data_IF_033831482789
#
_entry.id   IF_033831482789
#
_cell.length_a   1.000
_cell.length_b   1.000
_cell.length_c   1.000
_cell.angle_alpha   90.00
_cell.angle_beta   90.00
_cell.angle_gamma   90.00
#
_symmetry.space_group_name_H-M   'P 1'
#
loop_
_entity.id
_entity.type
_entity.pdbx_description
1 polymer ?
#
# COMPACT_ATOMS: atom_id res chain seq x y z
N UNK A 1 -48.12 -87.93 6.24
CA UNK A 1 -48.06 -87.05 7.56
C UNK A 1 -47.39 -85.85 7.70
N UNK A 2 -47.87 -84.81 7.89
CA UNK A 2 -48.87 -84.15 8.81
C UNK A 2 -49.01 -82.78 8.09
N UNK A 3 -50.62 -82.41 8.06
CA UNK A 3 -51.21 -81.00 7.87
C UNK A 3 -51.05 -80.54 9.07
N UNK A 4 -50.36 -78.88 9.16
CA UNK A 4 -50.10 -77.92 10.04
C UNK A 4 -51.38 -76.97 10.08
N UNK A 5 -51.57 -76.52 11.43
CA UNK A 5 -53.08 -75.61 11.63
C UNK A 5 -52.69 -74.16 11.33
N UNK A 6 -53.43 -73.46 10.78
CA UNK A 6 -53.51 -72.21 10.69
C UNK A 6 -53.63 -71.12 12.28
N UNK A 7 -52.56 -70.06 12.16
CA UNK A 7 -53.44 -69.00 13.35
C UNK A 7 -52.64 -67.76 12.32
N UNK A 8 -53.78 -66.78 12.12
CA UNK A 8 -53.88 -65.34 11.57
C UNK A 8 -52.93 -64.50 12.76
N UNK A 9 -52.07 -63.04 11.77
CA UNK A 9 -52.03 -61.97 11.52
C UNK A 9 -52.02 -61.42 13.05
N UNK A 10 -50.84 -61.00 12.98
CA UNK A 10 -51.09 -59.05 13.73
C UNK A 10 -50.20 -58.25 12.95
N UNK A 11 -50.89 -57.52 12.08
CA UNK A 11 -50.58 -55.98 11.74
C UNK A 11 -49.44 -55.78 12.36
N UNK A 12 -47.84 -55.02 12.13
CA UNK A 12 -47.18 -53.87 12.10
C UNK A 12 -47.15 -53.03 11.18
N UNK A 13 -47.48 -51.95 11.26
CA UNK A 13 -47.59 -50.70 9.50
C UNK A 13 -45.74 -50.77 9.25
N UNK A 14 -45.71 -51.01 8.22
CA UNK A 14 -43.99 -50.79 7.22
C UNK A 14 -43.29 -49.58 8.01
N UNK A 15 -42.45 -50.39 8.65
CA UNK A 15 -41.40 -49.04 8.92
C UNK A 15 -40.32 -48.72 8.03
N UNK A 16 -40.34 -49.84 6.70
CA UNK A 16 -39.31 -49.23 6.10
C UNK A 16 -39.81 -48.34 4.67
N UNK A 17 -40.92 -48.20 4.45
CA UNK A 17 -41.48 -47.24 3.92
C UNK A 17 -41.55 -45.39 4.20
N UNK A 18 -41.03 -45.23 5.55
CA UNK A 18 -40.76 -44.07 6.06
C UNK A 18 -38.95 -43.37 6.08
N UNK A 19 -38.02 -44.63 5.57
CA UNK A 19 -36.83 -44.42 5.21
C UNK A 19 -36.48 -43.89 4.05
N UNK A 20 -37.16 -44.35 2.95
CA UNK A 20 -37.39 -44.47 1.65
C UNK A 20 -37.41 -43.56 1.19
N UNK A 21 -38.34 -42.38 2.27
CA UNK A 21 -38.84 -40.95 1.88
C UNK A 21 -37.89 -39.85 2.28
N UNK A 22 -37.04 -40.16 3.36
CA UNK A 22 -35.71 -39.80 3.49
C UNK A 22 -34.22 -39.31 2.88
N UNK A 23 -34.27 -40.29 1.69
CA UNK A 23 -33.18 -40.36 0.72
C UNK A 23 -33.22 -39.79 -0.24
N UNK A 24 -34.62 -39.41 -0.82
CA UNK A 24 -34.86 -38.55 -1.78
C UNK A 24 -34.04 -37.58 -2.24
N UNK A 25 -32.31 -38.12 -3.12
CA UNK A 25 -31.96 -37.46 -3.85
C UNK A 25 -31.93 -35.82 -3.71
N UNK A 26 -30.82 -35.55 -2.67
CA UNK A 26 -30.30 -34.12 -2.68
C UNK A 26 -28.91 -34.73 -2.54
N UNK A 27 -28.14 -34.75 -3.87
CA UNK A 27 -26.47 -34.78 -3.95
C UNK A 27 -25.71 -34.34 -3.01
N UNK A 28 -25.59 -34.71 -2.47
CA UNK A 28 -24.65 -34.77 -0.97
C UNK A 28 -23.26 -34.73 -1.73
N UNK A 29 -22.36 -33.40 -1.24
CA UNK A 29 -21.21 -33.41 -1.85
C UNK A 29 -20.64 -34.78 -1.20
N UNK A 30 -19.91 -35.52 -2.33
CA UNK A 30 -19.05 -36.90 -1.64
C UNK A 30 -17.98 -35.92 -0.80
N UNK A 31 -17.77 -36.39 0.73
CA UNK A 31 -16.67 -35.66 1.52
C UNK A 31 -15.50 -36.10 1.17
N UNK A 32 -15.41 -37.09 0.29
CA UNK A 32 -13.97 -36.96 -0.34
C UNK A 32 -13.72 -35.41 -1.22
N UNK A 33 -14.75 -34.84 -1.97
CA UNK A 33 -14.55 -34.13 -3.10
C UNK A 33 -14.28 -33.21 -2.23
N UNK A 34 -14.09 -32.49 -0.94
CA UNK A 34 -13.81 -31.37 -0.02
C UNK A 34 -11.84 -31.64 -0.07
N UNK A 35 -11.63 -32.22 0.22
CA UNK A 35 -10.20 -33.11 -0.09
C UNK A 35 -9.59 -32.54 -1.19
N UNK A 36 -10.47 -33.07 -2.52
CA UNK A 36 -10.13 -32.89 -3.75
C UNK A 36 -9.41 -31.56 -4.20
N UNK A 37 -8.31 -31.13 -4.06
CA UNK A 37 -7.21 -30.03 -4.75
C UNK A 37 -7.32 -30.41 -6.05
N UNK A 38 -8.27 -29.16 -6.44
CA UNK A 38 -8.20 -28.82 -7.80
C UNK A 38 -6.56 -28.17 -8.69
N UNK A 39 -5.63 -28.47 -8.69
CA UNK A 39 -4.71 -27.97 -9.45
C UNK A 39 -4.57 -27.27 -11.01
N UNK A 40 -4.68 -26.07 -10.86
CA UNK A 40 -4.77 -25.32 -12.53
C UNK A 40 -3.23 -25.20 -12.44
N UNK A 41 -2.57 -25.61 -13.53
CA UNK A 41 -1.46 -25.00 -14.37
C UNK A 41 -1.86 -23.42 -14.35
N UNK A 42 -0.68 -22.83 -14.15
CA UNK A 42 -0.43 -21.50 -15.45
C UNK A 42 0.65 -21.54 -16.27
N UNK A 43 0.70 -21.08 -16.78
CA UNK A 43 0.92 -20.59 -18.32
C UNK A 43 2.81 -20.28 -17.17
N UNK A 44 3.88 -20.76 -17.57
CA UNK A 44 4.94 -20.30 -17.47
C UNK A 44 5.78 -19.58 -17.83
N UNK A 45 5.33 -18.96 -19.31
CA UNK A 45 6.42 -18.39 -20.31
C UNK A 45 5.67 -16.77 -20.15
N UNK A 46 6.77 -16.35 -18.99
CA UNK A 46 6.49 -14.86 -19.23
C UNK A 46 6.83 -13.64 -20.00
N UNK A 47 6.29 -12.78 -20.36
CA UNK A 47 6.63 -11.47 -20.92
C UNK A 47 8.03 -11.29 -20.96
N UNK A 48 8.58 -10.12 -21.53
CA UNK A 48 9.99 -9.52 -21.14
C UNK A 48 9.80 -8.91 -20.93
N UNK A 49 8.51 -8.51 -19.98
CA UNK A 49 8.33 -7.12 -19.27
C UNK A 49 7.44 -7.51 -17.70
N UNK A 50 6.89 -8.24 -17.77
CA UNK A 50 6.95 -9.74 -16.78
C UNK A 50 7.99 -10.37 -15.72
N UNK A 51 7.52 -10.54 -14.68
CA UNK A 51 7.99 -11.48 -13.53
C UNK A 51 6.91 -11.81 -12.49
N UNK A 52 7.01 -13.21 -11.81
CA UNK A 52 6.00 -13.68 -10.67
C UNK A 52 6.19 -12.48 -9.73
N UNK A 53 5.15 -12.39 -9.54
CA UNK A 53 4.90 -11.15 -7.92
C UNK A 53 6.00 -12.05 -6.84
N UNK A 54 6.58 -10.75 -6.29
CA UNK A 54 7.72 -11.24 -5.42
C UNK A 54 7.00 -10.83 -3.56
N UNK A 55 5.67 -10.79 -3.40
CA UNK A 55 4.49 -10.80 -2.47
C UNK A 55 4.69 -12.26 -1.35
N UNK A 56 4.74 -12.94 -1.64
CA UNK A 56 4.85 -14.37 -1.26
C UNK A 56 6.71 -14.86 -0.59
N UNK A 57 7.36 -14.19 -1.36
CA UNK A 57 8.70 -14.25 -1.65
C UNK A 57 9.91 -13.35 -0.58
N UNK A 58 8.67 -12.18 -0.02
CA UNK A 58 9.40 -11.13 0.85
C UNK A 58 8.62 -11.72 2.56
N UNK A 59 9.70 -11.45 3.47
CA UNK A 59 8.91 -11.08 4.95
C UNK A 59 7.78 -10.99 5.08
N UNK A 60 6.94 -11.52 6.29
CA UNK A 60 5.76 -11.06 6.26
C UNK A 60 5.88 -9.33 6.69
N UNK A 61 7.09 -9.04 7.46
CA UNK A 61 6.86 -7.67 8.10
C UNK A 61 7.49 -6.87 6.94
N UNK A 62 7.73 -7.26 5.91
CA UNK A 62 8.22 -6.04 4.32
C UNK A 62 6.86 -6.20 3.62
N UNK A 63 5.31 -6.42 4.22
CA UNK A 63 3.99 -6.53 3.27
C UNK A 63 3.33 -5.68 4.04
N UNK A 64 2.40 -5.20 3.29
CA UNK A 64 1.94 -3.53 3.49
C UNK A 64 0.75 -3.58 5.21
N UNK A 65 0.56 -3.13 5.91
CA UNK A 65 -0.34 -3.10 7.45
C UNK A 65 -1.70 -3.54 7.21
N UNK A 66 -2.29 -4.24 7.57
CA UNK A 66 -3.41 -4.72 8.15
C UNK A 66 -4.68 -3.98 8.56
N UNK A 67 -5.78 -3.79 8.47
CA UNK A 67 -6.37 -4.23 6.87
C UNK A 67 -5.68 -3.68 5.60
N UNK A 68 -5.53 -5.21 4.91
CA UNK A 68 -5.01 -4.68 3.27
C UNK A 68 -6.14 -3.87 2.51
N UNK A 69 -6.30 -3.25 2.26
CA UNK A 69 -7.43 -2.64 0.90
C UNK A 69 -7.46 -3.88 -0.06
N UNK A 70 -8.39 -3.88 -0.28
CA UNK A 70 -9.06 -5.04 -1.52
C UNK A 70 -8.60 -5.25 -2.81
N UNK A 71 -8.16 -4.46 -2.52
CA UNK A 71 -7.56 -3.89 -4.69
C UNK A 71 -6.15 -4.50 -4.48
N UNK A 72 -5.49 -5.18 -3.10
CA UNK A 72 -4.50 -5.26 -3.21
C UNK A 72 -4.01 -7.17 -3.49
N UNK A 73 -3.69 -7.43 -4.63
CA UNK A 73 -3.47 -8.30 -5.09
C UNK A 73 -2.10 -9.40 -4.05
N UNK A 74 -2.80 -10.32 -3.96
CA UNK A 74 -1.69 -10.98 -2.95
C UNK A 74 -1.32 -12.68 -3.15
N UNK A 75 -2.19 -12.99 -4.46
CA UNK A 75 -2.41 -14.67 -4.92
C UNK A 75 -0.75 -15.05 -4.90
N UNK A 76 -0.35 -16.08 -4.90
CA UNK A 76 0.83 -16.86 -5.38
C UNK A 76 1.31 -16.71 -6.69
N UNK A 77 0.00 -16.80 -7.92
CA UNK A 77 0.25 -16.92 -9.04
C UNK A 77 0.10 -15.24 -9.95
N UNK A 78 0.49 -14.25 -8.76
CA UNK A 78 0.18 -13.19 -9.53
C UNK A 78 1.19 -12.95 -10.35
N UNK A 79 1.17 -11.99 -11.71
CA UNK A 79 2.23 -11.34 -11.92
C UNK A 79 2.13 -9.88 -12.26
N UNK A 80 3.63 -9.30 -12.12
CA UNK A 80 4.30 -7.97 -11.96
C UNK A 80 4.62 -7.67 -12.99
N UNK A 81 3.72 -6.75 -13.92
CA UNK A 81 3.73 -6.83 -15.43
C UNK A 81 4.59 -4.60 -15.01
N UNK A 82 5.72 -4.89 -16.39
CA UNK A 82 6.21 -3.00 -16.23
C UNK A 82 5.11 -2.42 -17.29
N UNK A 83 4.56 -1.37 -17.01
CA UNK A 83 3.70 -0.82 -18.04
C UNK A 83 4.35 0.60 -18.58
N UNK A 84 5.52 1.25 -17.56
CA UNK A 84 6.42 1.91 -18.01
C UNK A 84 7.13 2.87 -16.98
N UNK A 85 7.58 4.00 -17.25
CA UNK A 85 8.28 4.87 -16.29
C UNK A 85 7.13 5.89 -15.88
N UNK A 86 7.17 6.36 -14.54
CA UNK A 86 6.44 7.54 -14.12
C UNK A 86 7.21 8.76 -13.48
N UNK A 87 8.54 8.86 -13.44
CA UNK A 87 9.05 9.49 -12.51
C UNK A 87 10.43 9.29 -12.99
N UNK A 88 11.78 9.88 -13.48
CA UNK A 88 12.81 9.49 -13.11
C UNK A 88 13.47 10.35 -12.11
N UNK A 89 14.34 10.18 -11.37
CA UNK A 89 15.21 10.74 -10.60
C UNK A 89 16.74 10.49 -10.04
N UNK A 90 17.33 11.28 -9.44
CA UNK A 90 18.57 11.37 -8.90
C UNK A 90 19.04 10.08 -8.00
N UNK A 91 17.89 9.79 -7.40
CA UNK A 91 17.93 9.03 -6.32
C UNK A 91 16.80 8.06 -6.10
N UNK A 92 16.19 7.73 -7.02
CA UNK A 92 14.96 6.61 -7.22
C UNK A 92 14.50 7.31 -8.76
N UNK A 93 14.31 6.01 -9.23
CA UNK A 93 13.48 6.00 -9.97
C UNK A 93 11.27 5.62 -9.91
N UNK A 94 10.62 6.06 -10.49
CA UNK A 94 9.38 5.19 -10.36
C UNK A 94 8.69 5.07 -11.25
N UNK A 95 8.68 3.42 -11.07
CA UNK A 95 7.48 3.10 -12.32
C UNK A 95 6.13 2.86 -12.17
N UNK A 96 5.46 2.53 -13.59
CA UNK A 96 4.14 2.07 -12.93
C UNK A 96 4.12 0.17 -13.31
N UNK A 97 3.56 -0.22 -12.05
CA UNK A 97 3.57 -1.81 -12.62
C UNK A 97 2.35 -2.20 -12.44
N UNK A 98 1.55 -3.53 -12.98
CA UNK A 98 -0.07 -3.76 -12.88
C UNK A 98 0.91 -5.26 -12.03
N UNK A 99 0.04 -5.44 -11.25
CA UNK A 99 -0.09 -6.79 -10.75
C UNK A 99 -0.73 -7.76 -10.65
N UNK A 100 -1.57 -8.50 -11.60
CA UNK A 100 -2.38 -9.15 -12.13
C UNK A 100 -2.83 -10.52 -11.79
N UNK A 101 -3.57 -11.16 -11.43
CA UNK A 101 -4.00 -12.45 -11.19
C UNK A 101 -4.89 -13.14 -12.53
N UNK A 102 -4.76 -13.54 -13.72
CA UNK A 102 -5.76 -14.36 -13.85
C UNK A 102 -7.16 -15.01 -13.36
N UNK A 103 -8.33 -15.63 -13.94
CA UNK A 103 -9.39 -16.58 -13.25
C UNK A 103 -8.71 -17.40 -13.07
N UNK A 104 -9.18 -18.40 -11.88
CA UNK A 104 -8.77 -19.71 -11.61
C UNK A 104 -9.46 -20.11 -10.87
N UNK A 105 -10.17 -21.28 -11.61
CA UNK A 105 -11.38 -22.14 -11.13
C UNK A 105 -12.92 -21.21 -10.59
N UNK A 106 -12.82 -21.26 -9.30
CA UNK A 106 -14.05 -20.03 -9.47
C UNK A 106 -13.57 -18.46 -8.63
N UNK A 107 -11.86 -18.51 -8.88
CA UNK A 107 -11.48 -17.53 -8.35
C UNK A 107 -11.86 -16.37 -9.22
N UNK A 108 -12.21 -15.03 -9.05
CA UNK A 108 -12.25 -14.50 -10.45
C UNK A 108 -10.84 -13.84 -10.51
N UNK A 109 -10.64 -12.83 -11.64
CA UNK A 109 -9.64 -12.76 -11.73
C UNK A 109 -9.18 -11.25 -10.85
N UNK A 110 -8.15 -10.46 -10.70
CA UNK A 110 -7.93 -9.09 -9.62
C UNK A 110 -6.78 -8.34 -10.54
N UNK A 111 -6.62 -7.29 -10.73
CA UNK A 111 -5.83 -6.50 -10.79
C UNK A 111 -5.18 -5.58 -9.76
N UNK A 112 -3.91 -4.85 -9.71
CA UNK A 112 -3.75 -3.40 -9.14
C UNK A 112 -2.39 -3.10 -9.56
N UNK A 113 -3.13 -1.63 -9.91
CA UNK A 113 -1.97 -0.71 -10.41
C UNK A 113 -0.97 -0.12 -9.28
N UNK A 114 0.49 -0.09 -9.20
CA UNK A 114 1.05 -0.22 -8.30
C UNK A 114 2.29 0.74 -9.24
N UNK A 115 2.97 1.75 -8.11
CA UNK A 115 3.93 2.81 -8.04
C UNK A 115 5.27 2.15 -7.39
N UNK A 116 5.81 1.45 -7.99
CA UNK A 116 7.38 1.21 -7.82
C UNK A 116 8.08 1.87 -8.24
N UNK A 117 8.57 2.27 -6.93
CA UNK A 117 9.84 2.86 -6.76
C UNK A 117 11.27 2.09 -6.32
N UNK A 118 11.93 2.24 -7.45
CA UNK A 118 13.30 1.76 -6.94
C UNK A 118 14.49 2.33 -7.07
N UNK A 119 15.36 2.18 -5.84
CA UNK A 119 16.28 3.61 -5.54
C UNK A 119 17.52 2.74 -6.35
N UNK A 120 18.37 4.26 -6.41
CA UNK A 120 19.83 3.95 -7.40
C UNK A 120 21.07 3.78 -6.41
N UNK A 121 21.24 2.50 -6.73
CA UNK A 121 22.60 2.37 -6.02
C UNK A 121 24.12 3.13 -5.88
N UNK A 122 24.61 3.62 -5.04
CA UNK A 122 25.75 4.96 -5.32
C UNK A 122 26.44 5.04 -6.53
N UNK A 123 26.47 4.25 -7.18
CA UNK A 123 27.08 4.13 -8.33
C UNK A 123 26.46 4.75 -9.69
N UNK A 124 25.30 4.88 -9.37
CA UNK A 124 24.44 5.76 -10.31
C UNK A 124 23.67 7.14 -9.80
N UNK A 125 23.85 7.20 -8.68
CA UNK A 125 23.60 8.66 -8.05
C UNK A 125 25.14 9.70 -8.57
N UNK A 126 24.00 10.74 -9.73
CA UNK A 126 24.58 11.58 -10.57
C UNK A 126 24.46 13.02 -9.58
N UNK A 127 24.95 12.86 -8.27
CA UNK A 127 26.11 13.35 -7.75
C UNK A 127 26.85 13.24 -6.24
N UNK A 128 27.82 13.85 -5.96
CA UNK A 128 28.66 13.18 -4.61
C UNK A 128 28.18 14.47 -3.85
N UNK A 129 27.60 14.97 -3.06
CA UNK A 129 27.09 15.65 -1.94
C UNK A 129 25.93 15.67 -1.21
N UNK A 130 25.99 15.58 0.77
CA UNK A 130 25.73 15.70 1.27
C UNK A 130 25.37 15.14 2.62
N UNK A 131 26.47 14.81 3.37
CA UNK A 131 26.81 14.69 4.76
C UNK A 131 25.65 15.45 6.11
N UNK A 132 24.45 15.72 5.27
CA UNK A 132 24.15 16.49 6.45
C UNK A 132 22.78 16.09 7.06
N UNK A 133 22.13 14.98 6.07
CA UNK A 133 21.11 14.53 6.25
C UNK A 133 20.87 12.67 7.45
N UNK A 134 22.46 12.62 7.58
CA UNK A 134 22.34 11.47 8.43
C UNK A 134 22.74 11.77 9.83
N UNK A 135 23.13 12.87 10.42
CA UNK A 135 23.54 13.00 11.61
C UNK A 135 22.57 12.98 12.76
N UNK A 136 21.06 12.33 12.34
CA UNK A 136 20.37 11.84 13.44
C UNK A 136 19.81 10.74 13.78
N UNK A 137 20.24 9.40 12.89
CA UNK A 137 19.43 8.40 12.43
C UNK A 137 20.28 7.24 12.89
N UNK A 138 20.47 6.55 14.00
CA UNK A 138 21.14 5.99 14.76
C UNK A 138 20.41 4.73 14.06
N UNK A 139 21.25 3.76 12.95
CA UNK A 139 21.44 2.36 12.55
C UNK A 139 21.26 1.46 14.00
N UNK A 140 19.88 0.82 14.10
CA UNK A 140 19.63 -0.64 15.09
C UNK A 140 20.82 -1.50 14.95
N UNK A 141 21.57 -1.79 13.98
CA UNK A 141 22.29 -2.72 13.84
C UNK A 141 23.62 -2.99 13.67
N UNK A 142 24.85 -3.24 14.46
CA UNK A 142 26.03 -3.20 14.21
C UNK A 142 27.05 -3.93 13.16
N UNK A 143 25.69 -4.88 12.17
CA UNK A 143 26.34 -5.97 11.57
C UNK A 143 25.89 -4.77 9.87
N UNK A 144 25.31 -3.90 9.92
CA UNK A 144 24.90 -3.11 8.63
C UNK A 144 25.83 -1.85 8.77
N UNK A 145 26.47 -1.47 9.49
CA UNK A 145 26.76 -0.48 10.08
C UNK A 145 28.64 -0.51 9.63
N UNK A 146 28.55 -1.86 9.60
CA UNK A 146 29.75 -2.39 9.23
C UNK A 146 30.13 -2.75 7.80
N UNK A 147 29.01 -3.51 7.01
CA UNK A 147 29.14 -3.83 5.59
C UNK A 147 28.99 -2.15 5.04
N UNK A 148 28.30 -0.90 5.65
CA UNK A 148 28.17 0.54 4.52
C UNK A 148 29.37 0.93 5.27
N UNK A 149 30.10 0.72 6.05
CA UNK A 149 31.90 0.97 5.73
C UNK A 149 32.82 0.79 4.88
N UNK A 150 32.62 -0.44 4.17
CA UNK A 150 33.11 -1.25 3.38
C UNK A 150 33.53 -1.04 1.97
N UNK A 151 32.50 0.10 1.52
CA UNK A 151 32.37 0.52 0.20
C UNK A 151 32.35 -0.48 -0.78
N UNK A 152 31.99 -1.78 -0.20
CA UNK A 152 31.90 -2.93 -1.62
C UNK A 152 30.57 -3.29 -2.47
N UNK A 153 30.27 -3.88 -3.13
CA UNK A 153 29.14 -3.59 -4.11
C UNK A 153 27.71 -4.19 -3.18
N UNK A 154 28.13 -5.16 -2.51
CA UNK A 154 26.92 -5.36 -1.20
C UNK A 154 26.92 -4.49 -0.41
N UNK A 155 28.08 -3.75 0.02
CA UNK A 155 28.05 -2.70 1.03
C UNK A 155 26.99 -1.24 0.14
N UNK A 156 27.14 -1.52 -0.90
CA UNK A 156 26.44 -0.08 -1.77
C UNK A 156 25.07 -0.59 -1.91
N UNK A 157 24.72 -1.89 -1.99
CA UNK A 157 23.48 -2.48 -1.89
C UNK A 157 22.57 -2.28 -1.11
N UNK A 158 23.09 -2.88 0.40
CA UNK A 158 22.97 -2.80 1.74
C UNK A 158 22.42 -1.07 2.19
N UNK A 159 23.43 0.24 1.60
CA UNK A 159 23.30 0.92 1.70
C UNK A 159 21.83 2.17 1.02
N UNK A 160 21.33 1.62 -0.62
CA UNK A 160 20.89 1.99 -1.21
C UNK A 160 19.42 1.25 -0.45
N UNK A 161 19.55 -0.15 0.00
CA UNK A 161 18.22 -0.58 0.73
C UNK A 161 17.81 -0.09 1.86
N UNK A 162 18.93 0.56 2.83
CA UNK A 162 18.70 1.59 3.74
C UNK A 162 17.70 2.71 3.55
N UNK A 163 17.35 3.08 2.31
CA UNK A 163 16.71 4.34 1.70
C UNK A 163 15.09 4.05 1.73
N UNK A 164 15.57 2.80 0.86
CA UNK A 164 13.87 2.24 0.76
C UNK A 164 13.36 1.79 2.06
N UNK A 165 13.99 0.98 2.90
CA UNK A 165 13.51 1.05 4.38
C UNK A 165 12.63 1.62 5.19
N UNK A 166 13.45 3.05 4.96
CA UNK A 166 13.41 3.97 5.65
C UNK A 166 12.14 5.08 4.89
N UNK A 167 11.62 4.88 3.31
CA UNK A 167 10.63 5.22 3.49
C UNK A 167 9.41 4.15 3.85
N UNK A 168 9.64 3.26 3.57
CA UNK A 168 8.56 1.84 4.04
C UNK A 168 8.47 2.01 5.45
N UNK A 169 9.31 2.43 6.22
CA UNK A 169 8.67 2.49 8.12
C UNK A 169 8.46 3.83 7.73
N UNK A 170 8.40 4.85 7.08
CA UNK A 170 7.89 5.80 7.17
C UNK A 170 6.47 6.31 6.51
N UNK A 171 6.15 5.75 5.58
CA UNK A 171 5.08 5.21 5.15
C UNK A 171 4.11 4.60 5.81
N UNK A 172 4.78 3.24 6.34
CA UNK A 172 3.70 2.60 7.06
C UNK A 172 3.12 3.09 8.01
N UNK A 173 3.98 4.21 8.83
CA UNK A 173 3.85 4.46 10.08
C UNK A 173 2.40 5.80 9.82
N UNK A 174 2.76 6.26 8.41
CA UNK A 174 1.89 7.49 8.46
C UNK A 174 0.55 7.49 7.92
N UNK A 175 0.69 6.02 7.31
CA UNK A 175 -0.94 5.08 6.28
C UNK A 175 -1.50 4.57 8.11
N UNK A 176 -1.06 4.20 9.01
CA UNK A 176 -1.40 3.57 10.02
C UNK A 176 -2.19 4.77 10.82
N UNK A 177 -1.51 6.15 10.90
CA UNK A 177 -1.88 7.14 11.56
C UNK A 177 -3.31 7.98 10.84
N UNK A 178 -3.56 7.31 9.61
CA UNK A 178 -4.37 8.09 8.95
C UNK A 178 -4.45 8.98 8.12
N UNK A 179 -3.02 9.49 7.73
CA UNK A 179 -2.30 10.95 6.83
C UNK A 179 -2.69 9.97 5.70
N UNK A 180 -3.46 10.91 4.81
CA UNK A 180 -3.38 10.24 3.29
C UNK A 180 -2.36 10.19 2.70
N UNK A 181 -1.79 9.30 2.43
CA UNK A 181 -0.70 8.98 1.75
C UNK A 181 -0.55 7.67 1.02
N UNK A 182 0.18 7.47 0.06
CA UNK A 182 -0.59 5.70 -0.80
C UNK A 182 -0.18 4.80 0.20
N UNK A 183 -0.93 3.84 0.05
CA UNK A 183 -1.00 2.62 0.69
C UNK A 183 0.60 1.68 0.78
N UNK A 184 1.37 1.71 1.50
CA UNK A 184 2.88 1.02 0.95
C UNK A 184 2.51 -0.52 0.83
N UNK A 185 2.91 -1.35 -0.70
CA UNK A 185 1.83 -2.26 -0.28
C UNK A 185 3.26 -3.52 0.12
N UNK A 186 4.62 -3.04 -0.66
CA UNK A 186 5.49 -4.26 -0.34
C UNK A 186 7.13 -3.88 -0.08
N UNK A 187 8.00 -4.49 0.12
CA UNK A 187 9.39 -3.31 0.34
C UNK A 187 9.83 -5.12 0.10
N UNK A 188 10.84 -4.96 -1.22
CA UNK A 188 12.25 -6.01 -1.59
C UNK A 188 13.18 -5.67 -2.16
N UNK A 189 14.02 -5.58 -1.09
CA UNK A 189 15.65 -4.91 -1.13
C UNK A 189 15.70 -3.83 -1.54
N UNK A 190 15.63 -2.73 -2.42
CA UNK A 190 15.67 -1.59 -3.13
C UNK A 190 14.57 -0.94 -3.55
N UNK A 191 13.52 -1.99 -4.08
CA UNK A 191 11.96 -1.36 -4.38
C UNK A 191 11.07 -0.93 -3.37
N UNK A 192 10.12 -0.40 -3.33
CA UNK A 192 9.02 -0.04 -2.29
C UNK A 192 8.03 0.16 -3.57
N UNK A 193 6.98 -0.83 -3.33
CA UNK A 193 5.71 -1.11 -4.15
C UNK A 193 4.65 -0.36 -3.19
N UNK A 194 4.00 0.60 -3.98
CA UNK A 194 3.13 1.23 -3.02
C UNK A 194 1.71 1.89 -4.05
N UNK A 195 0.28 2.20 -3.46
CA UNK A 195 -0.56 2.44 -4.16
C UNK A 195 -0.17 3.49 -4.87
N UNK A 196 -0.47 2.74 -6.51
CA UNK A 196 -0.71 3.76 -7.79
C UNK A 196 -1.85 4.92 -7.21
N UNK A 197 -2.05 6.24 -7.68
CA UNK A 197 -2.83 6.84 -7.53
C UNK A 197 -3.40 7.48 -8.54
N UNK A 198 -4.37 6.20 -9.57
CA UNK A 198 -5.05 6.92 -10.59
C UNK A 198 -5.86 8.00 -10.34
N UNK A 199 -6.18 8.50 -11.77
CA UNK A 199 -7.39 9.63 -12.16
C UNK A 199 -8.82 8.48 -12.49
N UNK A 200 -8.89 7.00 -12.60
CA UNK A 200 -10.04 6.91 -13.02
C UNK A 200 -10.35 6.39 -14.49
N UNK A 201 -9.32 7.40 -15.12
CA UNK A 201 -9.36 7.23 -16.72
C UNK A 201 -8.48 6.60 -17.25
N UNK A 202 -7.96 5.73 -16.25
CA UNK A 202 -6.49 5.07 -16.75
C UNK A 202 -5.26 5.83 -17.14
N UNK A 203 -5.73 6.91 -16.35
CA UNK A 203 -3.85 8.08 -15.85
C UNK A 203 -3.52 8.10 -14.35
N UNK A 204 -2.40 8.96 -14.36
CA UNK A 204 -2.20 9.25 -13.11
C UNK A 204 -2.85 10.34 -12.69
N UNK A 205 -3.58 10.33 -10.80
CA UNK A 205 -4.20 11.48 -10.71
C UNK A 205 -3.29 12.69 -10.76
N UNK A 206 -4.20 13.77 -11.04
CA UNK A 206 -3.44 14.96 -11.38
C UNK A 206 -3.15 15.86 -9.73
N UNK A 207 -1.88 16.69 -9.71
CA UNK A 207 -1.52 17.36 -8.79
C UNK A 207 -2.45 18.54 -8.68
N UNK A 208 -2.46 18.35 -7.30
CA UNK A 208 -3.28 19.63 -6.38
C UNK A 208 -3.30 20.96 -6.90
N UNK A 209 -2.07 21.44 -7.59
CA UNK A 209 -1.70 22.50 -8.20
C UNK A 209 -2.51 22.55 -9.46
N UNK A 210 -2.38 21.57 -10.23
CA UNK A 210 -3.19 21.45 -11.67
C UNK A 210 -4.94 21.63 -11.78
N UNK A 211 -5.11 21.02 -10.34
CA UNK A 211 -7.04 21.15 -10.81
C UNK A 211 -7.33 22.48 -10.15
N UNK A 212 -8.68 22.34 -10.56
CA UNK A 212 -9.75 23.54 -10.41
C UNK A 212 -10.79 22.92 -9.87
N UNK A 213 -11.02 22.53 -8.36
CA UNK A 213 -12.46 22.15 -7.81
C UNK A 213 -13.23 23.18 -7.30
N UNK A 214 -14.43 22.62 -7.67
CA UNK A 214 -15.70 23.33 -6.82
C UNK A 214 -15.57 24.02 -5.76
N UNK A 215 -16.15 25.00 -5.01
CA UNK A 215 -16.39 25.36 -3.99
C UNK A 215 -16.29 24.36 -2.41
N UNK A 216 -17.47 23.17 -2.95
CA UNK A 216 -17.19 22.55 -2.10
C UNK A 216 -16.20 21.22 -2.09
N UNK A 217 -15.78 21.06 -3.25
CA UNK A 217 -14.63 19.87 -2.87
C UNK A 217 -13.21 20.93 -2.85
N UNK A 218 -13.16 21.60 -2.98
CA UNK A 218 -12.08 22.85 -2.19
C UNK A 218 -12.10 22.55 -0.90
N UNK A 219 -13.21 22.74 0.29
CA UNK A 219 -13.31 22.85 1.80
C UNK A 219 -12.77 21.03 1.96
N UNK A 220 -13.28 20.12 0.98
CA UNK A 220 -13.13 18.86 2.04
C UNK A 220 -11.93 19.02 1.25
N UNK A 221 -10.75 19.16 0.27
CA UNK A 221 -9.70 18.47 0.45
C UNK A 221 -8.80 19.44 1.31
N UNK A 222 -9.40 20.61 1.91
CA UNK A 222 -8.55 21.01 2.93
C UNK A 222 -8.82 20.44 4.28
N UNK A 223 -10.03 20.32 4.22
CA UNK A 223 -10.34 19.52 5.92
C UNK A 223 -9.68 18.25 5.81
N UNK A 224 -9.52 17.67 4.91
CA UNK A 224 -8.02 16.32 4.48
C UNK A 224 -6.99 16.66 4.48
N UNK A 225 -6.52 17.45 4.13
CA UNK A 225 -5.30 18.11 3.85
C UNK A 225 -4.61 18.44 5.99
N UNK A 226 -5.79 19.50 6.38
CA UNK A 226 -5.74 19.65 7.42
C UNK A 226 -5.71 18.51 8.51
N UNK A 227 -6.36 17.76 8.45
CA UNK A 227 -6.34 16.54 9.29
C UNK A 227 -4.64 15.33 8.72
N UNK A 228 -4.66 15.27 7.60
CA UNK A 228 -3.06 14.73 7.48
C UNK A 228 -2.04 15.37 8.17
N UNK A 229 -1.97 17.13 7.79
CA UNK A 229 -1.10 17.43 9.05
C UNK A 229 -0.94 17.63 10.52
N UNK A 230 -2.50 17.35 10.74
CA UNK A 230 -2.38 17.36 12.00
C UNK A 230 -1.74 15.77 12.98
N UNK A 231 -2.28 14.56 11.86
CA UNK A 231 -1.29 13.51 12.22
C UNK A 231 0.33 13.25 12.07
N UNK A 232 0.43 14.12 11.05
CA UNK A 232 1.88 14.15 10.96
C UNK A 232 2.78 14.86 11.72
N UNK A 233 1.91 16.04 12.61
CA UNK A 233 2.37 16.96 13.46
C UNK A 233 2.62 16.13 14.58
N UNK A 234 1.34 15.28 15.18
CA UNK A 234 1.25 14.38 16.16
C UNK A 234 2.32 13.19 15.92
N UNK A 235 2.66 12.92 14.79
CA UNK A 235 3.92 12.42 15.05
C UNK A 235 4.87 12.45 14.85
N UNK A 236 5.16 13.82 15.39
CA UNK A 236 5.98 14.54 15.93
C UNK A 236 7.00 15.19 14.29
N UNK A 237 6.55 15.09 12.87
CA UNK A 237 6.89 15.44 11.86
C UNK A 237 6.40 16.27 11.06
N UNK A 238 7.11 17.37 10.22
CA UNK A 238 6.46 18.16 9.42
C UNK A 238 7.00 17.13 8.06
N UNK A 239 6.44 17.88 6.77
CA UNK A 239 6.53 17.62 5.38
C UNK A 239 8.17 17.61 4.91
N UNK A 240 8.19 19.08 5.43
CA UNK A 240 9.13 19.87 4.95
C UNK A 240 9.50 20.17 3.60
N UNK A 241 8.69 20.18 2.88
CA UNK A 241 8.30 20.70 1.44
C UNK A 241 6.85 20.49 0.83
N UNK A 242 6.11 20.31 1.71
CA UNK A 242 4.73 20.09 1.50
C UNK A 242 4.00 21.38 0.55
N UNK A 243 3.74 21.19 -0.73
CA UNK A 243 2.88 21.65 -1.76
C UNK A 243 1.78 21.28 -2.39
N UNK A 244 1.18 22.30 -3.16
CA UNK A 244 0.07 21.81 -3.99
C UNK A 244 0.66 21.02 -5.16
N UNK A 245 2.03 20.85 -5.39
CA UNK A 245 2.16 19.87 -6.31
C UNK A 245 3.09 18.85 -5.87
N UNK A 246 3.28 18.51 -4.26
CA UNK A 246 3.59 17.42 -3.65
C UNK A 246 1.73 16.64 -2.81
N UNK A 247 0.61 17.01 -3.76
CA UNK A 247 -0.34 16.40 -3.13
C UNK A 247 -1.27 15.90 -4.84
N UNK A 248 -1.28 14.88 -4.67
CA UNK A 248 -2.50 14.36 -6.16
C UNK A 248 -3.80 14.42 -5.37
N UNK A 249 -4.64 14.87 -6.47
CA UNK A 249 -5.94 15.02 -5.76
C UNK A 249 -6.87 14.00 -6.95
N UNK A 250 -7.66 12.99 -6.18
CA UNK A 250 -8.42 11.44 -7.18
C UNK A 250 -9.95 12.02 -6.51
N UNK A 251 -10.51 11.91 -7.40
CA UNK A 251 -11.94 12.52 -7.00
C UNK A 251 -12.09 13.39 -6.05
N UNK A 252 -12.90 12.75 -5.19
CA UNK A 252 -13.19 13.61 -4.03
C UNK A 252 -11.83 13.51 -2.64
N UNK A 253 -10.98 12.70 -2.98
CA UNK A 253 -9.61 12.24 -1.91
C UNK A 253 -8.05 12.89 -2.66
N UNK A 254 -7.82 13.42 -1.19
CA UNK A 254 -6.45 13.56 -1.92
C UNK A 254 -4.72 12.64 -1.19
N UNK A 255 -3.99 12.86 -2.03
CA UNK A 255 -2.89 12.08 -1.34
C UNK A 255 -1.63 12.79 -1.50
N UNK A 256 -1.06 12.79 -0.62
CA UNK A 256 0.51 13.31 0.16
C UNK A 256 1.62 12.42 -0.50
N UNK A 257 2.39 12.87 -1.08
CA UNK A 257 3.03 12.14 -1.80
C UNK A 257 4.85 12.64 -1.65
N UNK A 258 5.91 12.35 -2.24
CA UNK A 258 7.34 12.67 -1.54
C UNK A 258 7.42 13.24 0.09
N UNK A 259 7.52 11.94 0.70
CA UNK A 259 7.66 12.03 2.01
C UNK A 259 8.73 10.90 2.67
N UNK A 260 9.83 11.09 2.07
CA UNK A 260 11.22 10.63 2.36
C UNK A 260 11.99 11.64 3.28
N UNK A 261 11.43 13.09 2.99
CA UNK A 261 12.45 14.18 3.68
C UNK A 261 11.15 14.81 4.84
N UNK A 262 10.38 13.95 5.58
CA UNK A 262 9.91 14.29 6.41
C UNK A 262 10.89 14.92 7.77
N UNK A 263 10.45 15.68 8.21
CA UNK A 263 11.19 16.57 9.36
C UNK A 263 11.25 16.36 10.52
N UNK A 264 11.69 16.13 11.35
CA UNK A 264 11.42 16.16 13.18
C UNK A 264 11.67 17.39 13.88
N UNK A 265 10.05 17.16 13.91
CA UNK A 265 9.49 18.87 14.13
C UNK A 265 10.54 19.19 15.80
N UNK A 266 10.97 18.62 16.68
CA UNK A 266 11.66 19.11 17.91
C UNK A 266 12.82 18.39 17.86
N UNK A 267 13.35 17.25 16.91
CA UNK A 267 14.59 17.13 17.00
C UNK A 267 15.28 17.99 15.86
N UNK A 268 15.40 19.07 14.85
CA UNK A 268 15.52 19.43 14.13
C UNK A 268 15.83 20.84 14.46
N UNK A 269 16.75 21.86 14.67
CA UNK A 269 16.51 22.93 15.25
C UNK A 269 16.17 24.25 14.00
N UNK A 270 15.74 23.59 12.94
CA UNK A 270 14.57 24.15 11.76
C UNK A 270 13.44 23.71 11.87
N UNK A 271 12.68 22.38 12.34
CA UNK A 271 11.51 21.90 12.42
C UNK A 271 10.55 23.24 12.47
N UNK A 272 9.94 23.51 13.14
CA UNK A 272 9.24 24.18 13.28
C UNK A 272 9.06 25.50 12.10
N UNK A 273 9.92 26.03 11.36
CA UNK A 273 10.59 26.89 10.48
C UNK A 273 9.52 25.96 9.23
N UNK A 274 10.07 24.79 8.97
CA UNK A 274 9.29 23.82 7.95
C UNK A 274 8.15 23.69 8.04
N UNK A 275 7.30 23.39 9.61
CA UNK A 275 6.05 23.41 9.62
C UNK A 275 5.42 24.49 9.43
N UNK A 276 5.47 25.82 9.62
CA UNK A 276 5.31 26.91 8.93
C UNK A 276 5.24 27.09 8.02
N UNK A 277 6.26 26.64 7.23
CA UNK A 277 6.18 27.07 5.91
C UNK A 277 5.50 25.92 5.07
N UNK A 278 5.30 24.92 5.34
CA UNK A 278 4.04 23.71 5.05
C UNK A 278 2.92 24.17 5.28
N UNK A 279 2.86 25.09 6.15
CA UNK A 279 1.26 26.21 6.64
C UNK A 279 0.77 26.91 5.43
N UNK A 280 1.75 27.53 5.33
CA UNK A 280 2.11 28.86 4.41
C UNK A 280 1.58 28.66 2.62
N UNK A 281 2.43 27.46 3.08
CA UNK A 281 2.23 27.28 1.12
C UNK A 281 1.11 26.63 0.71
N UNK A 282 -0.01 25.70 1.64
CA UNK A 282 -0.75 25.38 1.64
C UNK A 282 -2.13 26.18 1.61
N UNK A 283 -2.21 27.00 2.91
CA UNK A 283 -3.27 27.88 3.01
C UNK A 283 -2.94 29.04 1.63
N UNK A 284 -1.86 29.49 1.68
CA UNK A 284 -1.97 30.54 0.55
C UNK A 284 -2.55 29.92 -1.02
N UNK A 285 -2.25 28.32 -1.41
CA UNK A 285 -2.71 28.11 -2.40
C UNK A 285 -4.66 27.72 -2.53
N UNK A 286 -4.75 27.13 -1.08
CA UNK A 286 -6.16 27.63 -0.85
C UNK A 286 -7.20 28.99 -0.98
N UNK A 287 -6.50 29.99 -0.27
CA UNK A 287 -7.17 31.06 0.09
C UNK A 287 -6.76 31.70 -1.55
N UNK A 288 -5.69 31.75 -2.33
CA UNK A 288 -6.11 31.60 -3.29
C UNK A 288 -7.03 31.19 -4.65
N UNK A 289 -7.85 30.60 -4.18
CA UNK A 289 -9.00 29.52 -4.57
C UNK A 289 -10.40 29.95 -4.24
N UNK A 290 -10.21 30.62 -3.29
CA UNK A 290 -11.44 31.23 -2.32
C UNK A 290 -11.60 30.68 -1.38
N UNK A 291 -10.92 30.04 -0.56
CA UNK A 291 -11.39 30.22 1.01
C UNK A 291 -10.58 30.64 1.56
N UNK A 292 -11.13 31.57 2.95
CA UNK A 292 -10.29 32.06 3.88
C UNK A 292 -9.43 31.33 5.21
N UNK A 293 -8.21 30.99 4.37
CA UNK A 293 -7.19 30.32 5.28
C UNK A 293 -6.72 31.30 6.25
N UNK A 294 -6.46 31.09 7.17
CA UNK A 294 -5.42 31.86 7.90
C UNK A 294 -3.87 30.87 8.18
N UNK A 295 -2.72 31.20 7.73
CA UNK A 295 -1.25 30.17 7.99
C UNK A 295 -0.94 29.97 9.55
N UNK A 296 -0.91 31.15 10.31
CA UNK A 296 -0.64 31.27 11.36
C UNK A 296 -1.94 30.48 12.39
N UNK A 297 -3.31 30.63 12.21
CA UNK A 297 -3.83 29.60 13.02
C UNK A 297 -3.63 28.26 12.28
N UNK A 298 -3.93 28.12 11.41
CA UNK A 298 -3.25 26.32 11.02
C UNK A 298 -1.90 26.30 11.66
N UNK A 299 -1.01 26.73 11.58
CA UNK A 299 0.12 26.73 12.51
C UNK A 299 0.17 25.99 14.31
N UNK A 300 -0.27 27.17 14.90
CA UNK A 300 -1.05 27.22 15.97
C UNK A 300 -2.04 26.03 16.15
N UNK A 301 -3.08 25.61 15.20
CA UNK A 301 -3.48 24.23 15.31
C UNK A 301 -2.30 22.92 15.16
N UNK A 302 -1.73 22.99 14.61
CA UNK A 302 -0.61 22.11 14.56
C UNK A 302 0.31 21.97 15.57
N UNK A 303 0.77 23.17 15.95
CA UNK A 303 1.43 22.96 17.47
C UNK A 303 0.69 22.49 18.52
N UNK A 304 -0.28 22.59 18.44
CA UNK A 304 -1.04 21.84 19.39
C UNK A 304 -1.01 20.27 19.36
N UNK A 305 -1.23 20.03 18.27
CA UNK A 305 -0.76 18.18 18.20
C UNK A 305 0.66 17.61 18.62
N UNK A 306 1.80 18.53 18.40
CA UNK A 306 2.65 17.94 19.13
C UNK A 306 3.41 18.40 20.30
N UNK A 307 2.76 18.53 21.21
CA UNK A 307 2.58 18.76 22.33
C UNK A 307 1.88 17.63 23.50
#
# INVERSE_FOLDING_TARGET
>A
MSSEYELTDNYFPDLDSRWSELTSDESQPDPADAFVFKFHSVDEQLGPDQRWSTWLDVERGSRGPEPRPSWVVTEQAAIDTELGVLKTGKEADVFLVERAVEAIGDNPAKSSLLAAKRYRTEEHRSFHRSTSYVEGRRTRNSRDSRAMQKKTAHGRSVAAGHWAYAEWDALNRLWKAGVPVPYPVQIDGIELLMEFIDDGEGGAAPRLAQVRPSKELLGQYFEQLRGGMRELARAGLAHGDLSPYNVLAQGDRIVMIDLPQVVDIVGNPKGMDFLMRDCHNMATWFTNRGLEIDDQELFADLLTMVY
#
